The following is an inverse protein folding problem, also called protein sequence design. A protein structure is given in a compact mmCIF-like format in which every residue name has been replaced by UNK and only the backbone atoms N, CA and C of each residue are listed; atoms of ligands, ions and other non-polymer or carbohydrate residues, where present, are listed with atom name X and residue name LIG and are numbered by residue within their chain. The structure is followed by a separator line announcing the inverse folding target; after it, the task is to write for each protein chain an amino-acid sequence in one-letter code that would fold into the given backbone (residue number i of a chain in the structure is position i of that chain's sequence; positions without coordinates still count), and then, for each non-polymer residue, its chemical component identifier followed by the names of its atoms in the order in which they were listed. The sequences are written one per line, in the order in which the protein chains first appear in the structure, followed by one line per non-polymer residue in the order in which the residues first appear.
data_IF_156781245660
#
_entry.id   IF_156781245660
#
_cell.length_a   1.000
_cell.length_b   1.000
_cell.length_c   1.000
_cell.angle_alpha   90.00
_cell.angle_beta   90.00
_cell.angle_gamma   90.00
#
_symmetry.space_group_name_H-M   'P 1'
#
loop_
_entity.id
_entity.type
_entity.pdbx_description
1 polymer ?
#
# COMPACT_ATOMS: atom_id res chain seq x y z
N UNK A 1 19.21 -6.54 -1.01
CA UNK A 1 17.82 -7.43 -1.12
C UNK A 1 16.74 -7.83 -2.13
N UNK A 2 16.36 -8.05 -2.27
CA UNK A 2 15.42 -8.05 -3.57
C UNK A 2 14.22 -7.64 -3.84
N UNK A 3 13.66 -6.42 -4.09
CA UNK A 3 12.63 -5.88 -4.43
C UNK A 3 11.62 -6.26 -4.92
N UNK A 4 10.63 -6.32 -5.28
CA UNK A 4 9.15 -7.08 -6.48
C UNK A 4 8.50 -5.54 -6.05
N UNK A 5 7.47 -5.17 -7.52
CA UNK A 5 6.37 -4.66 -7.74
C UNK A 5 5.57 -4.65 -8.21
N UNK A 6 4.18 -4.32 -8.22
CA UNK A 6 3.24 -4.38 -8.99
C UNK A 6 2.08 -2.91 -9.07
N UNK A 7 1.96 -2.75 -10.23
CA UNK A 7 1.49 -1.34 -9.84
C UNK A 7 0.21 -1.55 -11.03
N UNK A 8 -0.79 -0.83 -10.56
CA UNK A 8 -2.10 -1.20 -11.43
C UNK A 8 -3.15 -0.30 -11.53
N UNK A 9 -3.49 0.47 -12.61
CA UNK A 9 -4.61 1.62 -12.53
C UNK A 9 -5.74 1.29 -12.24
N UNK A 10 -6.71 1.74 -11.02
CA UNK A 10 -7.71 1.59 -10.54
C UNK A 10 -8.83 2.94 -11.24
N UNK A 11 -10.07 2.34 -10.89
CA UNK A 11 -11.13 2.82 -11.36
C UNK A 11 -11.92 3.53 -10.26
N UNK A 12 -12.41 4.76 -10.19
CA UNK A 12 -13.17 5.52 -9.49
C UNK A 12 -14.25 4.73 -8.63
N UNK A 13 -14.49 3.53 -9.33
CA UNK A 13 -15.45 2.74 -9.17
C UNK A 13 -15.31 1.25 -8.87
N UNK A 14 -14.16 1.19 -8.28
CA UNK A 14 -13.23 0.34 -7.55
C UNK A 14 -14.02 0.32 -5.81
N UNK A 15 -14.15 -0.53 -5.43
CA UNK A 15 -14.64 -1.19 -4.17
C UNK A 15 -14.18 -0.50 -2.91
N UNK A 16 -12.83 -0.61 -2.94
CA UNK A 16 -11.85 -0.02 -2.26
C UNK A 16 -11.27 1.70 -2.20
N UNK A 17 -11.26 1.99 -3.60
CA UNK A 17 -11.41 3.45 -4.11
C UNK A 17 -12.74 3.89 -3.22
N UNK A 18 -13.92 3.64 -3.51
CA UNK A 18 -14.91 4.21 -3.22
C UNK A 18 -15.09 3.93 -1.58
N UNK A 19 -14.41 3.25 -0.57
CA UNK A 19 -14.00 2.85 0.81
C UNK A 19 -13.05 4.02 1.11
N UNK A 20 -12.24 4.22 0.49
CA UNK A 20 -11.12 5.52 1.17
C UNK A 20 -11.97 6.41 0.85
N UNK A 21 -12.80 6.70 -0.23
CA UNK A 21 -13.41 8.35 -0.37
C UNK A 21 -14.58 8.81 0.95
N UNK A 22 -15.24 7.51 1.39
CA UNK A 22 -16.42 7.57 2.16
C UNK A 22 -15.50 7.87 3.60
N UNK A 23 -14.46 7.93 3.76
CA UNK A 23 -13.40 7.78 5.33
C UNK A 23 -13.04 8.79 5.32
N UNK A 24 -12.09 9.15 3.86
CA UNK A 24 -11.20 10.70 4.27
C UNK A 24 -11.73 11.11 3.35
N UNK A 25 -11.84 12.52 3.11
CA UNK A 25 -11.51 14.12 2.65
C UNK A 25 -10.66 13.30 1.45
N UNK A 26 -10.17 13.51 0.54
CA UNK A 26 -9.62 13.39 -0.80
C UNK A 26 -9.81 14.29 -1.96
N UNK A 27 -8.90 15.67 -1.42
CA UNK A 27 -9.19 16.65 -2.19
C UNK A 27 -8.89 16.75 -4.20
N UNK A 28 -9.50 15.57 -4.55
CA UNK A 28 -9.14 14.99 -6.05
C UNK A 28 -9.75 14.29 -6.69
N UNK A 29 -10.43 14.41 -7.79
CA UNK A 29 -11.36 13.47 -8.39
C UNK A 29 -10.78 12.44 -9.44
N UNK A 30 -9.55 12.34 -8.77
CA UNK A 30 -8.39 11.14 -10.07
C UNK A 30 -8.77 9.76 -9.27
N UNK A 31 -8.48 8.77 -10.22
CA UNK A 31 -8.79 7.60 -9.94
C UNK A 31 -7.08 6.92 -9.45
N UNK A 32 -6.97 6.44 -8.27
CA UNK A 32 -5.72 5.99 -8.05
C UNK A 32 -5.23 5.35 -9.20
N UNK A 33 -3.56 4.87 -8.51
CA UNK A 33 -3.06 3.76 -8.71
C UNK A 33 -2.53 2.71 -7.54
N UNK A 34 -3.01 1.61 -7.77
CA UNK A 34 -2.28 0.49 -6.91
C UNK A 34 -1.35 0.33 -6.73
N UNK A 35 -0.43 0.71 -5.79
CA UNK A 35 1.49 -0.46 -5.98
C UNK A 35 1.28 -0.96 -4.76
N UNK A 36 1.62 -2.59 -4.97
CA UNK A 36 2.06 -3.64 -4.22
C UNK A 36 3.22 -3.30 -4.10
N UNK A 37 3.74 -3.48 -2.83
CA UNK A 37 5.68 -4.15 -2.71
C UNK A 37 5.43 -4.87 -2.19
N UNK A 38 6.64 -5.72 -2.80
CA UNK A 38 7.29 -6.49 -0.87
C UNK A 38 8.67 -6.51 -1.23
N UNK A 39 9.04 -6.71 -0.22
CA UNK A 39 11.08 -7.04 -0.15
C UNK A 39 11.50 -8.35 1.35
N UNK A 40 11.09 -9.16 0.03
CA UNK A 40 12.14 -10.24 0.41
C UNK A 40 12.58 -11.45 -0.68
N UNK A 41 12.85 -13.01 -0.58
CA UNK A 41 12.61 -13.83 -0.81
C UNK A 41 11.21 -13.90 -1.44
N UNK A 42 11.17 -14.26 -3.30
CA UNK A 42 9.78 -14.01 -3.96
C UNK A 42 8.87 -15.15 -3.40
N UNK A 43 9.59 -16.84 -2.98
CA UNK A 43 8.55 -17.74 -2.34
C UNK A 43 8.22 -17.54 -0.91
N UNK A 44 8.04 -15.94 -0.02
CA UNK A 44 8.37 -16.02 1.21
C UNK A 44 8.96 -16.43 1.76
N UNK A 45 9.19 -15.43 2.73
CA UNK A 45 9.89 -16.16 4.21
C UNK A 45 8.97 -15.94 5.39
N UNK A 46 9.07 -16.90 6.37
CA UNK A 46 7.54 -16.34 7.56
C UNK A 46 7.89 -15.36 8.11
N UNK A 47 8.62 -13.99 7.72
CA UNK A 47 9.20 -12.76 8.06
C UNK A 47 9.12 -11.87 6.74
N UNK A 48 7.83 -10.83 6.55
CA UNK A 48 8.13 -10.37 5.11
C UNK A 48 7.07 -9.01 5.23
N UNK A 49 7.44 -7.62 5.09
CA UNK A 49 6.48 -6.37 4.74
C UNK A 49 5.72 -7.05 3.83
N UNK A 50 4.24 -6.89 3.05
CA UNK A 50 3.53 -6.55 2.43
C UNK A 50 2.75 -5.52 2.18
N UNK A 51 3.25 -4.58 1.44
CA UNK A 51 3.12 -3.04 1.66
C UNK A 51 2.19 -2.86 0.31
N UNK A 52 0.93 -1.67 0.66
CA UNK A 52 0.40 -1.38 -0.53
C UNK A 52 0.00 0.34 -0.41
N UNK A 53 -0.01 0.66 -1.38
CA UNK A 53 -0.30 2.03 -1.69
C UNK A 53 -1.43 2.52 -2.55
N UNK A 54 -2.19 3.57 -2.34
CA UNK A 54 -2.95 3.89 -3.44
C UNK A 54 -3.04 5.47 -3.53
N UNK A 55 -2.21 5.61 -4.74
CA UNK A 55 -1.16 7.01 -5.29
C UNK A 55 -2.58 7.65 -5.46
N UNK A 56 -3.46 8.47 -5.70
CA UNK A 56 -3.87 9.37 -5.97
C UNK A 56 -3.37 10.69 -6.91
N UNK A 57 -2.10 11.47 -6.58
CA UNK A 57 -1.50 12.19 -7.45
C UNK A 57 -0.09 12.00 -6.65
N UNK A 58 0.75 12.28 -7.83
CA UNK A 58 2.30 11.93 -7.34
C UNK A 58 2.72 13.38 -8.61
N UNK A 59 3.70 14.06 -8.00
CA UNK A 59 4.41 14.88 -8.57
C UNK A 59 4.92 16.19 -7.39
N UNK A 60 5.70 17.22 -7.78
CA UNK A 60 6.74 17.91 -7.60
C UNK A 60 6.40 18.85 -6.58
N UNK A 61 4.97 19.29 -6.82
CA UNK A 61 3.76 20.07 -6.06
C UNK A 61 3.24 19.52 -5.06
N UNK A 62 2.22 18.33 -5.53
CA UNK A 62 1.33 17.67 -4.84
C UNK A 62 1.86 15.86 -4.37
N UNK A 63 1.30 15.09 -3.38
CA UNK A 63 1.32 14.06 -3.06
C UNK A 63 0.14 13.65 -2.05
N UNK A 64 -0.40 12.77 -3.21
CA UNK A 64 -2.13 12.56 -2.12
C UNK A 64 -1.64 11.02 -2.56
N UNK A 65 -1.99 10.14 -1.49
CA UNK A 65 -1.46 8.82 -0.89
C UNK A 65 -2.17 8.12 0.24
N UNK A 66 -2.86 7.00 0.27
CA UNK A 66 -2.56 5.72 1.55
C UNK A 66 -1.94 4.99 1.22
N UNK A 67 -0.90 4.77 2.64
CA UNK A 67 -0.45 3.35 2.32
C UNK A 67 -1.10 2.40 3.80
N UNK A 68 -0.60 1.31 3.49
CA UNK A 68 -0.97 0.07 4.42
C UNK A 68 -0.39 -0.44 4.57
N UNK A 69 -0.14 -1.45 5.89
CA UNK A 69 0.97 -2.72 5.59
C UNK A 69 0.44 -3.68 6.62
N UNK A 70 0.37 -4.86 6.48
CA UNK A 70 0.41 -5.78 7.59
C UNK A 70 1.52 -6.84 7.42
N UNK A 71 2.08 -6.91 8.47
CA UNK A 71 3.02 -7.49 8.72
C UNK A 71 2.90 -8.44 9.79
N UNK A 72 3.93 -9.97 9.56
CA UNK A 72 3.72 -10.52 10.47
C UNK A 72 5.39 -10.64 10.81
N UNK A 73 5.47 -10.12 12.17
CA UNK A 73 6.51 -10.27 12.77
C UNK A 73 7.03 -11.23 13.74
N UNK A 74 7.80 -12.08 14.86
CA UNK A 74 8.19 -13.00 15.91
C UNK A 74 7.33 -12.02 17.08
N UNK A 75 6.85 -12.12 17.57
CA UNK A 75 6.44 -11.87 19.43
C UNK A 75 8.07 -11.35 20.17
N UNK A 76 7.58 -10.37 20.49
CA UNK A 76 8.90 -10.40 21.74
C UNK A 76 9.27 -11.09 22.66
N UNK A 77 10.10 -11.65 22.78
CA UNK A 77 10.50 -12.99 23.78
C UNK A 77 10.37 -12.30 25.13
N UNK A 78 9.53 -12.68 26.32
CA UNK A 78 9.79 -11.82 27.69
C UNK A 78 11.28 -12.49 28.21
N UNK A 79 12.42 -11.61 28.06
CA UNK A 79 13.64 -11.91 28.86
C UNK A 79 13.47 -11.32 30.27
N UNK A 80 13.18 -12.45 31.06
CA UNK A 80 13.25 -12.26 32.78
C UNK A 80 14.10 -13.01 33.34
#
# INVERSE_FOLDING_TARGET
MPSYSAKYQLSNNDYNVQQLRKRYIIPTKQAPKLLLKGDDDLKGSSVGSKNLEYTFVENHEENIYFSDAVEFTPSEDNES
#
